data_IF_719877555054
#
_entry.id   IF_719877555054
#
_cell.length_a   1.000
_cell.length_b   1.000
_cell.length_c   1.000
_cell.angle_alpha   90.00
_cell.angle_beta   90.00
_cell.angle_gamma   90.00
#
_symmetry.space_group_name_H-M   'P 1'
#
loop_
_entity.id
_entity.type
_entity.pdbx_description
1 polymer ?
#
# COMPACT_ATOMS: atom_id res chain seq x y z
N UNK A 1 -12.20 1.08 13.90
CA UNK A 1 -12.04 1.19 12.35
C UNK A 1 -10.92 2.57 11.93
N UNK A 2 -11.80 3.75 12.56
CA UNK A 2 -10.52 5.16 12.24
C UNK A 2 -9.33 4.87 12.79
N UNK A 3 -8.87 4.14 13.64
CA UNK A 3 -7.52 4.25 14.42
C UNK A 3 -6.74 3.15 13.36
N UNK A 4 -7.38 2.56 12.92
CA UNK A 4 -6.41 1.70 12.29
C UNK A 4 -6.21 2.39 10.68
N UNK A 5 -7.11 3.06 9.82
CA UNK A 5 -7.34 3.78 8.96
C UNK A 5 -6.39 4.71 8.69
N UNK A 6 -6.31 5.79 10.45
CA UNK A 6 -5.15 7.08 10.63
C UNK A 6 -3.73 6.64 10.55
N UNK A 7 -3.40 5.71 10.90
CA UNK A 7 -2.55 4.91 11.45
C UNK A 7 -1.61 4.78 9.91
N UNK A 8 -2.27 3.74 8.78
CA UNK A 8 -2.54 3.86 7.58
C UNK A 8 -2.06 5.28 6.65
N UNK A 9 -2.82 6.19 7.11
CA UNK A 9 -2.85 7.43 6.44
C UNK A 9 -1.47 8.15 6.72
N UNK A 10 -1.29 8.07 8.26
CA UNK A 10 0.05 8.82 8.58
C UNK A 10 1.35 7.96 7.87
N UNK A 11 1.10 6.66 8.23
CA UNK A 11 2.23 5.74 7.48
C UNK A 11 2.42 5.88 5.90
N UNK A 12 1.47 6.09 5.30
CA UNK A 12 1.46 6.39 3.77
C UNK A 12 2.36 7.95 3.18
N UNK A 13 1.34 8.67 3.70
CA UNK A 13 2.22 10.12 3.92
C UNK A 13 2.92 10.03 3.91
N UNK A 14 4.17 9.25 4.74
CA UNK A 14 5.37 9.31 4.86
C UNK A 14 6.52 8.43 4.11
N UNK A 15 5.64 7.41 3.60
CA UNK A 15 6.43 6.57 2.73
C UNK A 15 6.61 6.96 1.61
N UNK A 16 5.50 7.99 1.23
CA UNK A 16 5.91 8.06 -0.80
C UNK A 16 6.28 8.95 -0.54
N UNK A 17 6.24 10.37 0.14
CA UNK A 17 7.57 11.06 -0.07
C UNK A 17 8.51 10.86 -0.23
N UNK A 18 8.99 9.54 1.28
CA UNK A 18 10.42 8.72 1.39
C UNK A 18 10.60 8.13 -0.09
N UNK A 19 9.74 7.75 -0.37
CA UNK A 19 10.14 6.83 -1.87
C UNK A 19 10.30 7.20 -2.43
N UNK A 20 9.88 8.44 -3.08
CA UNK A 20 9.99 9.63 -4.29
C UNK A 20 11.72 10.05 -4.49
N UNK A 21 11.47 10.53 -2.17
CA UNK A 21 13.08 11.14 -2.45
C UNK A 21 14.48 10.21 -2.66
N UNK A 22 14.00 9.13 -2.34
CA UNK A 22 15.48 7.83 -2.34
C UNK A 22 15.08 7.51 -4.12
N UNK A 23 13.94 7.11 -4.86
CA UNK A 23 14.38 7.40 -6.58
C UNK A 23 14.70 8.43 -7.12
N UNK A 24 14.58 9.44 -6.60
CA UNK A 24 15.65 10.93 -6.87
C UNK A 24 17.11 10.75 -7.14
N UNK A 25 17.35 10.20 -5.47
CA UNK A 25 18.43 10.53 -5.36
C UNK A 25 19.61 9.12 -6.05
N UNK A 26 18.79 8.64 -5.87
CA UNK A 26 19.47 6.74 -6.06
C UNK A 26 19.06 6.12 -7.24
N UNK A 27 18.40 7.09 -7.53
CA UNK A 27 17.79 6.43 -9.35
C UNK A 27 16.73 5.09 -9.09
N UNK A 28 16.33 4.41 -8.09
CA UNK A 28 16.25 3.67 -7.18
C UNK A 28 15.41 2.09 -8.31
N UNK A 29 14.13 3.05 -8.98
CA UNK A 29 13.02 2.36 -9.75
C UNK A 29 14.27 2.52 -11.01
N UNK A 30 14.84 2.95 -11.65
CA UNK A 30 15.44 3.05 -12.84
C UNK A 30 16.67 2.24 -12.61
N UNK A 31 17.22 1.65 -11.52
CA UNK A 31 18.53 0.79 -11.85
C UNK A 31 17.45 -0.99 -11.81
N UNK A 32 16.32 -0.96 -10.92
CA UNK A 32 15.76 -2.20 -10.80
C UNK A 32 15.03 -2.62 -12.07
N UNK A 33 14.67 -1.71 -13.01
CA UNK A 33 14.36 -2.19 -14.07
C UNK A 33 14.51 -0.92 -15.06
N UNK A 34 14.87 -1.66 -16.42
CA UNK A 34 15.18 -0.74 -17.23
C UNK A 34 14.08 -0.33 -18.51
N UNK A 35 12.67 -0.77 -18.29
CA UNK A 35 11.82 -0.53 -19.18
C UNK A 35 11.19 0.49 -18.22
N UNK A 36 10.50 1.74 -19.07
CA UNK A 36 9.71 2.36 -18.11
C UNK A 36 8.30 2.08 -17.97
N UNK A 37 7.32 0.70 -18.84
CA UNK A 37 6.38 0.17 -18.47
C UNK A 37 6.00 -0.42 -17.14
N UNK A 38 7.30 -1.13 -16.97
CA UNK A 38 7.50 -1.86 -15.86
C UNK A 38 7.27 -0.64 -14.43
N UNK A 39 8.10 0.63 -14.71
CA UNK A 39 8.14 1.67 -13.48
C UNK A 39 7.38 1.81 -12.09
N UNK A 40 5.88 1.99 -12.97
CA UNK A 40 4.69 1.77 -12.04
C UNK A 40 4.28 -0.01 -11.43
N UNK A 41 4.46 -0.79 -11.90
CA UNK A 41 5.02 -2.60 -10.85
C UNK A 41 5.76 -1.96 -9.68
N UNK A 42 7.15 -1.45 -10.63
CA UNK A 42 8.00 -1.36 -9.17
C UNK A 42 8.23 -0.89 -8.60
N UNK A 43 7.07 0.57 -8.79
CA UNK A 43 6.72 1.52 -7.50
C UNK A 43 6.19 0.77 -6.81
N UNK A 44 5.24 0.46 -6.97
CA UNK A 44 4.12 0.03 -5.93
C UNK A 44 4.28 -1.68 -5.64
N UNK A 45 5.08 -2.22 -6.43
CA UNK A 45 5.72 -3.65 -5.98
C UNK A 45 6.66 -3.52 -4.61
N UNK A 46 7.71 -2.39 -4.34
CA UNK A 46 8.29 -1.98 -3.50
C UNK A 46 7.55 -2.06 -2.50
N UNK A 47 6.66 -1.31 -1.89
CA UNK A 47 5.16 -0.96 -0.69
C UNK A 47 4.80 -2.31 -0.80
N UNK A 48 4.77 -2.71 -1.78
CA UNK A 48 4.03 -4.57 -1.02
C UNK A 48 5.08 -5.00 -0.27
N UNK A 49 6.30 -5.43 -0.99
CA UNK A 49 7.29 -6.04 -0.54
C UNK A 49 7.69 -5.41 0.39
N UNK A 50 7.96 -4.05 0.96
CA UNK A 50 8.03 -3.33 2.13
C UNK A 50 7.29 -3.94 3.15
N UNK A 51 5.94 -3.98 3.14
CA UNK A 51 4.73 -4.48 3.83
C UNK A 51 4.74 -6.03 4.57
N UNK A 52 5.64 -6.85 3.36
CA UNK A 52 5.80 -7.95 3.42
C UNK A 52 6.72 -8.62 4.45
N UNK A 53 7.80 -7.84 4.27
CA UNK A 53 9.13 -7.59 5.09
C UNK A 53 8.82 -7.28 6.66
N UNK A 54 8.36 -6.28 6.73
CA UNK A 54 8.15 -5.66 7.83
C UNK A 54 6.79 -6.96 8.71
N UNK A 55 6.06 -7.44 7.94
CA UNK A 55 5.36 -8.16 8.87
C UNK A 55 6.42 -10.03 8.77
N UNK A 56 7.39 -9.86 8.57
CA UNK A 56 8.34 -11.14 8.75
C UNK A 56 9.08 -10.61 10.11
N UNK A 57 9.18 -9.65 10.53
CA UNK A 57 9.67 -8.95 11.40
C UNK A 57 8.78 -8.49 12.64
N UNK A 58 7.66 -8.24 12.12
CA UNK A 58 6.42 -7.76 12.91
C UNK A 58 5.47 -8.52 12.61
N UNK A 59 4.85 -9.73 13.07
CA UNK A 59 3.58 -10.15 12.66
C UNK A 59 2.70 -9.71 12.36
N UNK A 60 2.21 -8.67 13.47
CA UNK A 60 1.23 -7.68 13.24
C UNK A 60 1.45 -6.59 12.35
N UNK A 61 2.16 -6.46 11.15
CA UNK A 61 2.77 -5.84 10.57
C UNK A 61 3.33 -4.25 10.32
N UNK A 62 3.35 -3.43 9.52
CA UNK A 62 3.81 -2.70 9.22
C UNK A 62 2.75 -1.55 10.40
N UNK A 63 1.61 -1.12 9.74
CA UNK A 63 0.63 -0.26 10.84
C UNK A 63 0.84 -0.18 12.19
N UNK A 64 0.88 -1.49 12.93
CA UNK A 64 1.14 -1.50 14.09
C UNK A 64 2.61 -0.63 14.59
N UNK A 65 3.45 -1.04 13.98
CA UNK A 65 4.50 -0.36 14.10
C UNK A 65 4.43 1.53 14.41
N UNK A 66 3.24 1.96 13.98
CA UNK A 66 2.84 3.60 14.74
C UNK A 66 1.50 3.37 15.67
N UNK A 67 2.15 3.16 16.64
CA UNK A 67 1.77 3.15 18.37
C UNK A 67 0.19 2.08 18.15
N UNK A 68 0.73 0.80 18.04
CA UNK A 68 -0.10 0.14 17.47
C UNK A 68 -0.79 -0.50 19.06
N UNK A 69 0.17 -0.25 19.70
CA UNK A 69 0.09 -0.88 21.09
C UNK A 69 -1.27 -0.29 22.19
N UNK A 70 -1.15 0.90 21.46
CA UNK A 70 -2.37 1.81 22.22
C UNK A 70 -3.68 0.96 22.16
N UNK A 71 -3.99 0.30 20.55
CA UNK A 71 -5.58 0.29 20.43
C UNK A 71 -5.56 -1.00 21.10
N UNK A 72 -4.80 -2.08 21.52
CA UNK A 72 -5.42 -3.28 22.42
C UNK A 72 -6.07 -4.36 21.29
N UNK A 73 -5.93 -3.98 19.86
CA UNK A 73 -6.90 -4.89 19.38
C UNK A 73 -5.84 -6.41 19.41
N UNK A 74 -6.83 -7.62 18.69
CA UNK A 74 -6.34 -8.96 18.58
C UNK A 74 -5.14 -8.88 17.26
N UNK A 75 -4.28 -9.95 17.72
CA UNK A 75 -3.30 -9.80 16.45
C UNK A 75 -3.89 -10.28 14.97
N UNK A 76 -4.88 -11.03 15.37
CA UNK A 76 -5.51 -11.25 13.64
C UNK A 76 -6.08 -9.99 13.19
N UNK A 77 -6.54 -9.22 13.95
CA UNK A 77 -7.24 -8.08 13.50
C UNK A 77 -5.99 -7.58 12.75
N UNK A 78 -4.47 -6.83 13.53
CA UNK A 78 -3.49 -6.31 12.46
C UNK A 78 -3.07 -6.81 11.25
N UNK A 79 -2.81 -8.49 11.70
CA UNK A 79 -2.34 -9.47 10.55
C UNK A 79 -3.53 -9.42 9.05
N UNK A 80 -5.10 -9.53 9.87
CA UNK A 80 -5.72 -9.20 8.61
C UNK A 80 -6.10 -7.77 7.54
N UNK A 81 -6.25 -7.01 8.21
CA UNK A 81 -5.79 -5.37 7.59
C UNK A 81 -4.70 -5.21 6.70
N UNK A 82 -3.45 -6.03 7.60
CA UNK A 82 -1.87 -5.72 6.89
C UNK A 82 -1.97 -6.80 5.44
N UNK A 83 -3.05 -7.86 5.54
CA UNK A 83 -2.91 -8.34 4.31
C UNK A 83 -3.88 -7.62 3.39
N UNK A 84 -4.73 -7.25 3.55
CA UNK A 84 -5.54 -6.58 2.83
C UNK A 84 -4.62 -5.17 2.23
N UNK A 85 -3.83 -4.87 2.82
CA UNK A 85 -2.93 -3.51 2.31
C UNK A 85 -1.76 -4.35 1.47
N UNK A 86 -1.20 -5.15 1.51
CA UNK A 86 -0.16 -6.05 0.55
C UNK A 86 -0.98 -6.18 -0.95
N UNK A 87 -2.39 -6.71 -0.16
CA UNK A 87 -3.04 -6.84 -1.99
C UNK A 87 -3.55 -6.07 -2.56
N UNK A 88 -3.88 -4.44 -1.98
CA UNK A 88 -3.57 -3.34 -2.18
C UNK A 88 -2.23 -3.17 -3.31
N UNK A 89 -1.35 -3.07 -2.92
CA UNK A 89 0.12 -2.67 -3.31
C UNK A 89 -0.19 -3.65 -4.34
N UNK A 90 -0.11 -4.88 -4.60
CA UNK A 90 0.20 -5.97 -5.32
C UNK A 90 -0.98 -5.56 -6.67
N UNK A 91 -2.01 -5.60 -6.16
CA UNK A 91 -3.22 -4.58 -7.57
C UNK A 91 -2.90 -3.42 -7.85
N UNK A 92 -2.38 -2.83 -7.33
CA UNK A 92 -1.89 -1.38 -7.94
C UNK A 92 -0.64 -1.93 -8.65
N UNK A 93 0.55 -2.80 -8.38
CA UNK A 93 1.41 -3.32 -9.48
C UNK A 93 1.06 -3.75 -10.38
N UNK A 94 0.18 -4.57 -10.52
CA UNK A 94 -0.32 -4.94 -11.71
C UNK A 94 -1.30 -4.59 -12.34
N UNK A 95 -2.26 -3.58 -12.06
CA UNK A 95 -2.94 -2.62 -12.80
C UNK A 95 -2.04 -1.60 -13.33
N UNK A 96 -0.99 -1.41 -12.52
CA UNK A 96 -0.24 -0.55 -13.16
C UNK A 96 0.58 -0.52 -14.18
N UNK A 97 0.98 -1.63 -14.21
CA UNK A 97 1.71 -2.55 -15.40
C UNK A 97 1.18 -2.71 -17.04
N UNK A 98 -0.49 -3.06 -16.48
CA UNK A 98 -2.16 -3.25 -17.36
C UNK A 98 -2.09 -2.48 -18.01
N UNK A 99 -2.47 -0.96 -17.54
CA UNK A 99 -2.57 0.55 -18.00
C UNK A 99 -1.33 0.75 -18.53
N UNK A 100 0.03 0.73 -18.12
CA UNK A 100 0.67 1.28 -18.88
C UNK A 100 1.34 0.41 -20.34
N UNK A 101 0.95 -0.79 -20.49
CA UNK A 101 0.99 -1.04 -22.02
C UNK A 101 -0.15 -1.30 -22.61
N UNK A 102 -1.53 -1.22 -22.05
CA UNK A 102 -2.88 -1.04 -22.91
C UNK A 102 -3.45 0.13 -23.14
N UNK A 103 -3.47 0.93 -22.05
CA UNK A 103 -4.51 2.26 -22.42
C UNK A 103 -3.70 3.46 -23.11
N UNK A 104 -4.37 4.24 -23.44
CA UNK A 104 -4.02 5.79 -24.42
C UNK A 104 -2.86 6.17 -23.23
N UNK A 105 -2.33 7.52 -23.29
CA UNK A 105 -1.91 7.99 -22.36
C UNK A 105 -2.43 8.89 -21.51
N UNK A 106 -3.82 9.63 -22.05
CA UNK A 106 -4.84 10.18 -21.53
C UNK A 106 -5.92 9.37 -20.37
N UNK A 107 -5.97 7.63 -20.81
CA UNK A 107 -6.22 7.38 -19.73
C UNK A 107 -5.55 6.86 -18.58
N UNK A 108 -4.71 5.98 -19.32
CA UNK A 108 -3.17 6.47 -18.14
C UNK A 108 -3.02 7.42 -17.02
N UNK A 109 -3.05 8.53 -17.83
CA UNK A 109 -2.65 9.78 -16.92
C UNK A 109 -3.90 10.09 -15.93
N UNK A 110 -5.36 9.89 -15.94
CA UNK A 110 -6.48 9.67 -15.55
C UNK A 110 -6.34 8.89 -14.41
N UNK A 111 -5.95 7.75 -14.82
CA UNK A 111 -5.91 6.15 -14.02
C UNK A 111 -4.69 6.87 -12.57
N UNK A 112 -3.60 7.26 -12.73
CA UNK A 112 -2.58 7.81 -12.09
C UNK A 112 -3.44 9.00 -11.14
N UNK A 113 -4.01 10.03 -11.73
CA UNK A 113 -4.51 11.28 -10.51
C UNK A 113 -5.48 10.81 -9.88
N UNK A 114 -6.76 9.72 -10.37
CA UNK A 114 -7.84 9.47 -9.80
C UNK A 114 -7.86 7.94 -9.22
N UNK A 115 -7.56 7.13 -9.98
CA UNK A 115 -7.91 5.49 -10.30
C UNK A 115 -7.08 5.09 -8.61
N UNK A 116 -5.30 5.06 -8.76
CA UNK A 116 -4.37 5.52 -8.03
C UNK A 116 -5.02 5.89 -6.34
N UNK A 117 -5.55 7.33 -6.65
CA UNK A 117 -5.54 8.24 -5.24
C UNK A 117 -6.83 7.44 -5.00
N UNK A 118 -7.83 7.15 -5.80
CA UNK A 118 -9.08 6.35 -4.92
C UNK A 118 -9.00 4.67 -4.43
N UNK A 119 -8.07 4.18 -4.52
CA UNK A 119 -7.41 3.18 -4.26
C UNK A 119 -6.95 3.19 -2.99
N UNK A 120 -6.13 3.98 -2.82
CA UNK A 120 -5.31 4.45 -1.82
C UNK A 120 -6.13 4.77 -0.44
N UNK A 121 -7.09 5.50 -0.87
CA UNK A 121 -8.03 6.60 -0.04
C UNK A 121 -8.66 5.21 0.42
N UNK A 122 -9.51 4.92 -0.32
CA UNK A 122 -11.15 3.81 -0.18
C UNK A 122 -10.71 2.64 0.47
N UNK A 123 -9.96 1.97 -0.13
CA UNK A 123 -9.32 0.89 0.02
C UNK A 123 -9.33 0.22 1.72
N UNK A 124 -8.18 1.17 2.15
CA UNK A 124 -7.82 0.86 3.68
C UNK A 124 -9.04 0.87 4.42
N UNK A 125 -9.65 1.97 4.12
CA UNK A 125 -10.97 2.32 4.95
C UNK A 125 -11.72 0.80 4.94
N UNK A 126 -12.47 0.31 4.39
CA UNK A 126 -12.89 -0.70 3.41
C UNK A 126 -12.28 -2.16 4.30
N UNK A 127 -10.89 -2.20 4.31
CA UNK A 127 -10.20 -2.78 5.04
C UNK A 127 -10.58 -3.14 6.61
N UNK A 128 -10.12 -1.58 6.79
CA UNK A 128 -10.14 -1.44 8.58
C UNK A 128 -11.68 -1.85 9.23
N UNK A 129 -13.02 -1.43 8.23
CA UNK A 129 -14.39 -1.76 7.97
C UNK A 129 -14.11 -2.74 8.33
N UNK A 130 -13.51 -4.05 7.23
CA UNK A 130 -14.04 -5.47 7.24
C UNK A 130 -13.33 -6.23 8.05
N UNK A 131 -12.26 -5.87 8.49
CA UNK A 131 -11.34 -6.09 9.84
C UNK A 131 -11.72 -6.17 11.24
N UNK A 132 -12.71 -4.93 11.86
CA UNK A 132 -13.35 -4.56 12.64
C UNK A 132 -14.75 -5.77 12.58
N UNK A 133 -15.40 -5.78 11.60
CA UNK A 133 -16.54 -6.61 11.56
C UNK A 133 -16.77 -7.88 11.62
N UNK A 134 -15.08 -8.31 11.46
CA UNK A 134 -15.11 -9.66 11.79
C UNK A 134 -14.40 -10.55 12.45
N UNK A 135 -13.44 -9.43 13.38
CA UNK A 135 -13.20 -9.06 15.01
C UNK A 135 -14.47 -8.88 16.41
N UNK A 136 -15.66 -8.42 16.11
CA UNK A 136 -16.83 -8.49 16.64
C UNK A 136 -17.33 -9.66 16.51
N UNK A 137 -17.45 -10.50 15.40
CA UNK A 137 -18.59 -11.59 15.44
C UNK A 137 -17.71 -13.17 16.09
N UNK A 138 -16.51 -12.64 16.49
CA UNK A 138 -15.74 -14.11 17.45
C UNK A 138 -16.03 -13.64 19.26
#
# INVERSE_FOLDING_TARGET
>A
MWALYWRYLFLIMLLLPGMALLNDSFGLVGKLVNTTTLWPTAFWGMFGLLFILASLMQSKGLTYLVWGRRLKLHAAAWCSFNLMLIVLFIALALFGWIFSIVVSPQIWSLYKLYGQSIALLLWPLFAARLTMIRTSSV
#
